data_IF_484358628430
#
_entry.id   IF_484358628430
#
_cell.length_a   1.000
_cell.length_b   1.000
_cell.length_c   1.000
_cell.angle_alpha   90.00
_cell.angle_beta   90.00
_cell.angle_gamma   90.00
#
_symmetry.space_group_name_H-M   'P 1'
#
loop_
_entity.id
_entity.type
_entity.pdbx_description
1 polymer ?
#
# COMPACT_ATOMS: atom_id res chain seq x y z
N UNK A 1 5.98 -17.74 6.25
CA UNK A 1 4.78 -17.00 6.61
C UNK A 1 5.15 -15.44 5.28
N UNK A 2 4.21 -15.67 4.58
CA UNK A 2 4.67 -14.43 3.73
C UNK A 2 4.83 -12.40 4.55
N UNK A 3 4.33 -12.35 5.95
CA UNK A 3 4.11 -11.42 6.31
C UNK A 3 4.46 -11.62 7.81
N UNK A 4 5.32 -10.74 8.19
CA UNK A 4 5.61 -10.59 9.44
C UNK A 4 5.22 -9.13 9.78
N UNK A 5 4.96 -9.49 11.22
CA UNK A 5 4.75 -7.89 11.64
C UNK A 5 5.93 -7.82 12.68
N UNK A 6 6.25 -6.74 12.76
CA UNK A 6 7.73 -5.42 13.08
C UNK A 6 7.28 -5.40 14.40
N UNK A 7 6.22 -4.05 14.20
CA UNK A 7 6.49 -3.67 15.70
C UNK A 7 4.91 -2.47 15.43
N UNK A 8 4.83 -1.15 16.50
CA UNK A 8 4.11 -0.74 16.72
C UNK A 8 4.36 1.08 16.74
N UNK A 9 4.35 1.82 15.90
CA UNK A 9 5.14 3.28 15.92
C UNK A 9 3.61 4.32 16.68
N UNK A 10 2.41 3.73 17.38
CA UNK A 10 1.30 4.69 17.87
C UNK A 10 2.03 5.63 18.79
N UNK A 11 2.79 4.84 19.50
CA UNK A 11 3.83 6.15 20.96
C UNK A 11 5.18 7.22 20.22
N UNK A 12 5.23 7.32 18.87
CA UNK A 12 6.26 7.87 18.16
C UNK A 12 5.52 8.77 17.44
N UNK A 13 4.67 9.20 16.86
CA UNK A 13 4.16 9.82 15.93
C UNK A 13 2.66 9.57 16.56
N UNK A 14 1.42 10.91 15.84
CA UNK A 14 0.17 10.65 15.85
C UNK A 14 -0.45 10.54 14.80
N UNK A 15 -0.92 9.17 14.41
CA UNK A 15 -1.72 8.65 13.41
C UNK A 15 -2.65 9.74 12.70
N UNK A 16 -3.83 9.91 13.83
CA UNK A 16 -4.63 10.77 13.30
C UNK A 16 -4.07 12.37 12.71
N UNK A 17 -2.99 12.79 13.25
CA UNK A 17 -2.37 13.76 12.47
C UNK A 17 -1.97 13.49 10.90
N UNK A 18 -1.42 12.80 10.83
CA UNK A 18 -1.04 12.28 9.57
C UNK A 18 -2.27 12.09 8.51
N UNK A 19 -3.31 11.60 8.97
CA UNK A 19 -4.31 11.34 8.13
C UNK A 19 -5.11 12.85 7.91
N UNK A 20 -5.17 13.95 9.10
CA UNK A 20 -5.27 15.20 9.29
C UNK A 20 -5.00 15.80 7.81
N UNK A 21 -3.20 15.76 8.00
CA UNK A 21 -2.43 16.44 6.66
C UNK A 21 -2.76 16.30 5.54
N UNK A 22 -3.17 14.92 5.30
CA UNK A 22 -3.72 14.26 4.17
C UNK A 22 -4.88 14.68 3.68
N UNK A 23 -5.50 14.49 4.33
CA UNK A 23 -7.06 15.23 4.20
C UNK A 23 -7.11 16.93 4.02
N UNK A 24 -6.03 17.72 3.99
CA UNK A 24 -6.33 19.16 3.70
C UNK A 24 -5.76 19.08 2.43
N UNK A 25 -5.47 18.12 1.32
CA UNK A 25 -5.48 17.97 0.15
C UNK A 25 -6.04 16.63 -0.33
N UNK A 26 -6.50 17.11 -1.75
CA UNK A 26 -7.31 16.17 -2.88
C UNK A 26 -6.61 15.03 -3.21
N UNK A 27 -5.26 14.84 -3.01
CA UNK A 27 -4.31 13.53 -2.97
C UNK A 27 -4.43 13.15 -5.04
N UNK A 28 -3.95 12.80 -5.12
CA UNK A 28 -3.78 11.65 -6.67
C UNK A 28 -4.66 10.13 -6.55
N UNK A 29 -5.57 10.19 -7.75
CA UNK A 29 -6.34 9.29 -7.43
C UNK A 29 -6.05 8.34 -8.67
N UNK A 30 -6.04 7.27 -7.77
CA UNK A 30 -5.59 5.76 -8.43
C UNK A 30 -7.18 4.71 -9.21
N UNK A 31 -7.24 4.61 -10.21
CA UNK A 31 -8.19 3.56 -11.06
C UNK A 31 -7.81 2.81 -11.49
N UNK A 32 -8.49 1.05 -10.96
CA UNK A 32 -7.95 0.46 -11.85
C UNK A 32 -6.58 -0.57 -11.55
N UNK A 33 -6.45 -1.68 -12.65
CA UNK A 33 -5.37 -2.49 -12.29
C UNK A 33 -4.25 -1.97 -13.12
N UNK A 34 -2.74 -1.47 -12.44
CA UNK A 34 -1.60 -1.61 -12.81
C UNK A 34 -1.30 -2.30 -13.84
N UNK A 35 -0.47 -2.30 -14.80
CA UNK A 35 -0.35 -2.86 -16.09
C UNK A 35 1.20 -3.32 -16.04
N UNK A 36 1.52 -4.44 -16.07
CA UNK A 36 2.49 -4.85 -16.23
C UNK A 36 3.83 -4.53 -17.61
N UNK A 37 5.00 -4.64 -17.24
CA UNK A 37 5.65 -4.15 -18.15
C UNK A 37 5.88 -5.53 -19.19
N UNK A 38 6.08 -5.35 -20.67
CA UNK A 38 5.57 -6.59 -21.52
C UNK A 38 7.13 -7.37 -21.52
N UNK A 39 8.18 -7.22 -20.48
CA UNK A 39 9.37 -7.97 -20.45
C UNK A 39 9.09 -8.86 -18.86
N UNK A 40 7.65 -8.04 -18.30
CA UNK A 40 8.20 -8.80 -17.33
C UNK A 40 7.96 -10.15 -17.08
N UNK A 41 8.13 -11.49 -15.79
CA UNK A 41 8.20 -12.62 -16.31
C UNK A 41 6.88 -13.30 -16.12
N UNK A 42 5.70 -12.37 -15.69
CA UNK A 42 4.46 -12.87 -15.30
C UNK A 42 3.90 -12.17 -16.10
N UNK A 43 4.30 -11.23 -17.40
CA UNK A 43 3.38 -10.84 -18.17
C UNK A 43 1.96 -11.18 -18.74
N UNK A 44 2.45 -12.54 -19.03
CA UNK A 44 1.56 -13.21 -19.85
C UNK A 44 0.06 -13.90 -18.68
N UNK A 45 0.56 -14.44 -17.87
CA UNK A 45 -0.35 -14.51 -17.15
C UNK A 45 -1.49 -13.68 -16.57
N UNK A 46 -0.62 -12.70 -16.38
CA UNK A 46 -1.33 -10.98 -16.23
C UNK A 46 -2.08 -10.37 -17.01
N UNK A 47 -1.62 -10.41 -18.53
CA UNK A 47 -2.26 -9.78 -19.10
C UNK A 47 -3.92 -10.96 -19.61
N UNK A 48 -3.92 -12.31 -19.24
CA UNK A 48 -5.18 -13.57 -18.99
C UNK A 48 -5.90 -12.64 -18.17
N UNK A 49 -5.65 -12.25 -16.96
CA UNK A 49 -6.20 -11.81 -16.09
C UNK A 49 -6.82 -10.10 -16.16
N UNK A 50 -6.08 -9.81 -16.99
CA UNK A 50 -6.38 -8.12 -17.27
C UNK A 50 -7.21 -8.13 -18.33
N UNK A 51 -7.24 -9.60 -19.39
CA UNK A 51 -8.21 -9.24 -20.09
C UNK A 51 -9.88 -9.55 -19.39
N UNK A 52 -9.64 -10.77 -18.26
CA UNK A 52 -10.50 -11.38 -17.84
C UNK A 52 -11.54 -10.23 -17.45
N UNK A 53 -10.84 -9.64 -16.36
CA UNK A 53 -11.32 -7.87 -15.64
C UNK A 53 -11.84 -7.04 -16.39
N UNK A 54 -11.03 -6.58 -17.75
CA UNK A 54 -11.78 -5.98 -18.55
C UNK A 54 -12.94 -6.35 -19.32
N UNK A 55 -13.09 -8.00 -19.60
CA UNK A 55 -14.21 -8.47 -19.80
C UNK A 55 -15.36 -8.45 -18.70
N UNK A 56 -15.00 -8.69 -17.29
CA UNK A 56 -16.24 -8.25 -16.22
C UNK A 56 -16.42 -7.30 -16.00
N UNK A 57 -16.09 -6.15 -16.47
CA UNK A 57 -16.42 -4.88 -16.28
C UNK A 57 -15.91 -3.85 -14.91
N UNK A 58 -14.39 -4.41 -14.77
CA UNK A 58 -13.84 -4.30 -13.72
C UNK A 58 -13.16 -2.64 -13.65
N UNK A 59 -13.09 -2.54 -14.82
CA UNK A 59 -12.42 -1.09 -14.85
C UNK A 59 -12.80 -0.28 -15.10
N UNK A 60 -14.78 -0.25 -15.42
CA UNK A 60 -15.76 0.08 -14.88
C UNK A 60 -16.66 0.46 -13.98
N UNK A 61 -15.70 0.00 -13.10
CA UNK A 61 -16.43 -0.18 -11.68
C UNK A 61 -15.34 0.61 -11.00
N UNK A 62 -16.57 1.65 -10.59
CA UNK A 62 -16.37 2.46 -9.30
C UNK A 62 -15.27 2.13 -7.89
N UNK A 63 -15.39 0.71 -7.78
CA UNK A 63 -15.39 0.13 -6.52
C UNK A 63 -13.77 0.25 -6.43
N UNK A 64 -13.09 0.04 -7.69
CA UNK A 64 -11.31 -0.11 -7.64
C UNK A 64 -10.82 1.36 -7.89
N UNK A 65 -11.10 2.26 -6.54
CA UNK A 65 -10.80 3.83 -6.40
C UNK A 65 -9.76 3.73 -5.52
N UNK A 66 -8.48 4.27 -5.48
CA UNK A 66 -7.60 4.68 -3.94
C UNK A 66 -6.91 5.77 -4.38
N UNK A 67 -6.39 6.46 -3.09
CA UNK A 67 -5.98 7.68 -3.03
C UNK A 67 -4.62 7.95 -2.54
N UNK A 68 -3.70 8.32 -3.17
CA UNK A 68 -2.45 8.45 -3.02
C UNK A 68 -2.13 10.06 -2.32
N UNK A 69 -0.97 10.33 -1.37
CA UNK A 69 -0.89 11.15 -0.79
C UNK A 69 0.94 10.93 -0.42
N UNK A 70 1.66 11.48 -1.03
CA UNK A 70 2.82 11.78 -1.41
C UNK A 70 3.81 12.76 -0.16
N UNK A 71 4.83 12.24 0.57
CA UNK A 71 5.47 13.04 1.70
C UNK A 71 5.73 14.97 0.92
N UNK A 72 5.83 15.57 2.06
CA UNK A 72 6.44 17.20 1.29
C UNK A 72 5.44 17.69 0.82
N UNK A 73 4.40 17.64 0.52
CA UNK A 73 3.15 17.71 -0.43
C UNK A 73 2.07 17.73 0.43
N UNK A 74 2.09 16.67 0.91
CA UNK A 74 0.36 16.38 1.44
C UNK A 74 0.48 15.66 3.21
N UNK A 75 2.45 15.67 3.20
CA UNK A 75 1.81 15.21 4.94
C UNK A 75 3.71 15.58 5.32
N UNK A 76 4.26 15.85 6.35
CA UNK A 76 5.53 16.25 6.80
C UNK A 76 6.57 15.07 6.55
N UNK A 77 7.06 15.09 6.20
CA UNK A 77 8.37 14.44 5.58
C UNK A 77 8.83 13.90 7.23
N UNK A 78 9.23 14.66 8.04
CA UNK A 78 9.81 13.85 9.70
C UNK A 78 8.93 12.24 9.64
N UNK A 79 7.70 12.13 9.12
CA UNK A 79 7.19 11.16 9.51
C UNK A 79 8.24 9.82 8.99
N UNK A 80 7.93 10.47 7.82
CA UNK A 80 9.08 9.06 6.53
C UNK A 80 10.16 8.96 7.52
N UNK A 81 10.76 9.78 7.87
CA UNK A 81 12.25 9.80 8.45
C UNK A 81 12.45 9.03 9.67
N UNK A 82 11.20 8.83 10.67
CA UNK A 82 11.21 8.33 12.07
C UNK A 82 10.78 7.01 11.70
N UNK A 83 10.04 6.66 10.56
CA UNK A 83 9.10 5.35 9.72
C UNK A 83 10.87 4.17 9.96
N UNK A 84 11.46 5.65 8.77
CA UNK A 84 13.08 4.78 8.10
C UNK A 84 13.71 4.32 9.06
N UNK A 85 13.68 5.27 10.01
CA UNK A 85 15.05 4.82 11.47
C UNK A 85 14.39 3.98 12.03
N UNK A 86 13.19 3.55 12.30
CA UNK A 86 12.79 2.36 13.27
C UNK A 86 13.05 1.41 12.23
N UNK A 87 12.34 1.04 11.04
CA UNK A 87 12.73 0.08 9.78
C UNK A 87 14.14 -0.63 9.73
N UNK A 88 15.22 0.21 9.83
CA UNK A 88 16.47 0.59 9.64
C UNK A 88 16.64 0.09 7.82
N UNK A 89 15.37 1.12 7.03
CA UNK A 89 15.34 0.66 5.91
C UNK A 89 15.79 2.39 5.17
N UNK A 90 16.48 2.29 3.90
CA UNK A 90 16.96 4.04 3.14
C UNK A 90 15.34 3.32 2.53
N UNK A 91 14.38 5.01 2.18
CA UNK A 91 12.99 5.24 1.37
C UNK A 91 13.96 5.29 0.06
N UNK A 92 12.36 4.72 -0.96
CA UNK A 92 12.40 4.68 -2.13
C UNK A 92 11.13 5.26 -2.78
N UNK A 93 9.78 4.82 -2.10
CA UNK A 93 9.01 4.73 -2.79
C UNK A 93 7.64 5.17 -1.68
N UNK A 94 7.54 6.34 -0.38
CA UNK A 94 6.49 6.27 -0.20
C UNK A 94 5.45 6.96 0.04
N UNK A 95 3.97 6.63 0.44
CA UNK A 95 3.09 7.37 0.27
C UNK A 95 1.88 7.08 1.45
N UNK A 96 0.61 7.93 1.86
CA UNK A 96 -0.55 7.33 2.01
C UNK A 96 -1.78 7.10 1.31
N UNK A 97 -2.23 5.85 1.20
CA UNK A 97 -3.36 5.77 0.59
C UNK A 97 -4.57 5.52 1.67
N UNK A 98 -5.40 6.53 0.60
CA UNK A 98 -6.96 6.05 0.95
C UNK A 98 -7.40 5.50 0.46
N UNK A 99 -8.60 4.30 1.14
CA UNK A 99 -9.58 3.38 0.66
C UNK A 99 -10.93 4.18 1.51
N UNK A 100 -11.59 4.61 0.56
CA UNK A 100 -12.98 4.62 1.10
C UNK A 100 -14.47 3.83 0.86
N UNK A 101 -15.19 4.02 1.92
CA UNK A 101 -16.16 3.02 1.96
C UNK A 101 -16.72 2.77 0.72
N UNK A 102 -16.54 0.97 0.47
CA UNK A 102 -17.08 0.49 -0.93
C UNK A 102 -16.11 0.65 -1.78
N UNK A 103 -14.94 0.98 -1.94
CA UNK A 103 -13.72 0.90 -2.59
C UNK A 103 -13.00 -0.05 -2.29
N UNK A 104 -11.76 -0.40 -3.40
CA UNK A 104 -10.61 -1.15 -2.79
C UNK A 104 -9.48 -1.08 -3.79
N UNK A 105 -8.26 -1.30 -3.33
CA UNK A 105 -7.27 -1.25 -4.08
C UNK A 105 -6.71 -3.16 -4.68
N UNK A 106 -7.26 -3.19 -5.81
CA UNK A 106 -7.63 -4.93 -6.51
C UNK A 106 -6.08 -5.20 -6.33
N UNK A 107 -6.63 -7.06 -6.29
CA UNK A 107 -5.16 -7.92 -6.14
C UNK A 107 -4.02 -7.59 -7.03
N UNK A 108 -3.03 -6.96 -6.74
CA UNK A 108 -1.79 -6.97 -7.79
C UNK A 108 -0.86 -6.72 -6.74
N UNK A 109 0.53 -6.76 -7.60
CA UNK A 109 1.77 -6.80 -6.67
C UNK A 109 2.65 -5.22 -7.51
N UNK A 110 3.32 -4.82 -6.91
CA UNK A 110 4.12 -3.32 -7.03
C UNK A 110 5.18 -3.86 -7.81
N UNK A 111 5.41 -3.16 -8.78
CA UNK A 111 6.22 -3.13 -10.17
C UNK A 111 6.70 -1.77 -10.34
N UNK A 112 8.16 -1.48 -10.18
CA UNK A 112 8.69 -0.26 -10.36
C UNK A 112 9.85 -0.61 -11.57
N UNK A 113 9.42 0.21 -12.49
CA UNK A 113 10.86 -0.04 -13.97
C UNK A 113 12.56 0.06 -13.16
N UNK A 114 12.81 1.05 -11.82
CA UNK A 114 13.94 1.01 -11.53
C UNK A 114 14.17 -0.41 -10.44
N UNK A 115 13.51 -1.43 -9.96
CA UNK A 115 13.58 -2.37 -9.13
C UNK A 115 14.82 -3.01 -9.30
N UNK A 116 15.04 -3.57 -10.97
CA UNK A 116 16.32 -4.15 -11.19
C UNK A 116 17.56 -2.91 -10.80
N UNK A 117 17.47 -2.03 -10.49
CA UNK A 117 18.95 -0.98 -10.27
C UNK A 117 18.48 -0.47 -8.72
N UNK A 118 17.14 -0.33 -8.38
CA UNK A 118 17.06 -0.33 -6.94
C UNK A 118 17.68 -1.99 -6.31
N UNK A 119 17.47 -3.07 -6.60
CA UNK A 119 18.55 -4.46 -6.43
C UNK A 119 19.91 -4.16 -5.87
N UNK A 120 20.27 -3.53 -6.41
CA UNK A 120 22.05 -3.48 -6.59
C UNK A 120 22.43 -2.55 -5.58
N UNK A 121 21.57 -1.43 -5.08
CA UNK A 121 21.84 -0.65 -3.84
C UNK A 121 21.97 -1.91 -2.54
N UNK A 122 20.56 -2.52 -1.66
CA UNK A 122 20.55 -3.19 -1.05
C UNK A 122 19.22 -3.96 -1.55
N UNK A 123 18.94 -5.00 -0.30
CA UNK A 123 17.60 -6.10 -0.72
C UNK A 123 16.78 -5.08 -0.58
N UNK A 124 15.50 -5.18 -1.42
CA UNK A 124 14.06 -4.20 -1.32
C UNK A 124 13.46 -5.11 -0.33
N UNK A 125 12.76 -4.14 0.46
CA UNK A 125 11.67 -4.37 1.61
C UNK A 125 10.22 -3.53 1.25
N UNK A 126 9.69 -3.93 1.80
CA UNK A 126 7.66 -3.38 1.78
C UNK A 126 7.31 -3.43 3.16
N UNK A 127 6.68 -2.35 3.56
CA UNK A 127 6.15 -2.12 4.80
C UNK A 127 4.90 -1.47 4.65
N UNK A 128 4.15 -1.99 5.29
CA UNK A 128 2.29 -1.04 5.39
C UNK A 128 2.37 -1.29 7.35
N UNK A 129 2.63 0.60 7.21
CA UNK A 129 1.58 0.91 8.28
C UNK A 129 0.51 1.41 8.42
N UNK A 130 -0.42 0.63 9.58
CA UNK A 130 -2.06 0.81 9.47
C UNK A 130 -2.09 2.12 10.22
N UNK A 131 -2.73 3.10 9.41
CA UNK A 131 -3.09 4.75 10.11
C UNK A 131 -4.53 4.74 10.61
N UNK A 132 -5.12 4.09 10.33
CA UNK A 132 -6.66 4.25 10.66
C UNK A 132 -6.89 3.32 12.02
N UNK A 133 -7.44 3.68 12.83
CA UNK A 133 -7.87 2.46 14.06
C UNK A 133 -8.64 1.82 13.30
N UNK A 134 -8.72 0.86 13.97
CA UNK A 134 -9.00 -0.52 13.55
C UNK A 134 -11.00 -0.91 13.27
N UNK A 135 -11.01 -0.41 12.11
CA UNK A 135 -12.95 -0.61 11.63
C UNK A 135 -13.72 -1.78 11.02
N UNK A 136 -14.49 -2.68 11.55
CA UNK A 136 -15.00 -3.64 10.66
C UNK A 136 -15.09 -3.43 8.77
N UNK A 137 -14.45 -4.15 8.40
CA UNK A 137 -14.63 -4.30 7.03
C UNK A 137 -13.48 -3.12 6.28
N UNK A 138 -12.51 -3.40 7.25
CA UNK A 138 -10.86 -2.80 6.90
C UNK A 138 -10.23 -4.20 6.83
N UNK A 139 -10.09 -4.55 5.75
CA UNK A 139 -9.38 -5.69 5.25
C UNK A 139 -8.39 -5.88 4.41
N UNK A 140 -6.57 -6.04 4.53
CA UNK A 140 -5.60 -5.89 3.70
C UNK A 140 -5.48 -7.60 3.79
N UNK A 141 -5.14 -7.62 2.28
CA UNK A 141 -4.91 -9.36 1.85
C UNK A 141 -3.00 -9.55 1.36
N UNK A 142 -2.69 -10.29 1.75
CA UNK A 142 -1.64 -10.45 1.37
C UNK A 142 -0.91 -12.28 0.79
N UNK A 143 -0.83 -12.61 -0.34
CA UNK A 143 -0.82 -13.55 -0.96
C UNK A 143 -2.04 -14.62 -0.30
N UNK A 144 -2.16 -15.44 0.64
CA UNK A 144 -3.10 -16.41 1.41
C UNK A 144 -3.78 -15.88 2.78
N UNK A 145 -2.95 -14.64 3.48
CA UNK A 145 -2.89 -13.89 4.89
C UNK A 145 -4.05 -13.07 4.83
N UNK A 146 -5.10 -12.87 5.31
CA UNK A 146 -5.73 -12.53 5.52
C UNK A 146 -5.65 -11.00 6.97
N UNK A 147 -5.69 -10.10 6.79
CA UNK A 147 -4.88 -9.29 7.80
C UNK A 147 -6.39 -7.94 8.23
N UNK A 148 -7.35 -8.57 9.14
CA UNK A 148 -8.49 -7.71 9.64
C UNK A 148 -8.44 -7.11 10.99
N UNK A 149 -8.93 -6.09 11.40
CA UNK A 149 -8.84 -5.80 12.81
C UNK A 149 -7.54 -5.55 13.63
N UNK A 150 -6.91 -4.80 12.44
CA UNK A 150 -5.60 -4.40 12.93
C UNK A 150 -4.85 -2.99 13.78
N UNK A 151 -4.73 -3.41 15.07
CA UNK A 151 -4.33 -1.94 15.59
C UNK A 151 -3.45 -0.80 15.18
N UNK A 152 -3.98 0.50 15.61
CA UNK A 152 -3.29 1.41 14.68
C UNK A 152 -2.07 1.70 15.33
N UNK A 153 -1.24 2.11 13.82
CA UNK A 153 0.22 2.30 13.98
C UNK A 153 0.94 0.80 14.11
N UNK A 154 0.00 -0.09 13.79
CA UNK A 154 0.83 -1.80 13.50
C UNK A 154 1.66 -1.63 11.84
N UNK A 155 2.70 -1.98 12.20
CA UNK A 155 3.70 -1.86 10.97
C UNK A 155 3.98 -3.89 10.92
N UNK A 156 3.56 -4.32 9.27
CA UNK A 156 4.10 -5.28 8.66
C UNK A 156 4.77 -5.23 7.77
N UNK A 157 5.62 -6.40 7.40
CA UNK A 157 6.87 -6.21 6.55
C UNK A 157 6.30 -7.70 5.45
N UNK A 158 6.58 -7.42 4.21
CA UNK A 158 6.54 -8.44 3.49
C UNK A 158 7.78 -8.69 2.46
N UNK A 159 8.23 -9.82 2.78
CA UNK A 159 9.67 -9.69 1.76
C UNK A 159 10.01 -10.00 0.56
N UNK A 160 8.58 -10.59 -0.02
CA UNK A 160 8.89 -10.75 -1.35
C UNK A 160 8.36 -9.00 -2.08
N UNK A 161 8.45 -8.62 -3.12
CA UNK A 161 8.23 -7.28 -3.92
C UNK A 161 6.70 -7.71 -4.62
N UNK A 162 7.05 -9.02 -4.85
CA UNK A 162 6.03 -9.27 -5.67
C UNK A 162 4.92 -10.09 -5.42
N UNK A 163 4.83 -10.46 -3.93
CA UNK A 163 3.58 -10.33 -3.19
C UNK A 163 2.50 -9.91 -3.47
N UNK A 164 1.42 -10.83 -4.22
CA UNK A 164 0.41 -10.11 -4.90
C UNK A 164 -0.53 -9.97 -2.98
N UNK A 165 -1.01 -8.97 -3.40
CA UNK A 165 -2.01 -7.99 -2.39
C UNK A 165 -3.43 -7.71 -2.99
N UNK A 166 -4.00 -7.20 -1.88
CA UNK A 166 -5.01 -6.29 -2.19
C UNK A 166 -5.09 -5.78 -0.64
N UNK A 167 -6.26 -4.70 -1.08
CA UNK A 167 -6.93 -3.51 0.49
C UNK A 167 -8.29 -3.40 -0.18
N UNK A 168 -9.22 -3.80 1.04
CA UNK A 168 -10.03 -3.25 0.87
C UNK A 168 -10.71 -2.82 1.78
N UNK A 169 -12.13 -2.03 1.61
CA UNK A 169 -12.87 -0.95 3.26
C UNK A 169 -14.72 -1.15 2.35
N UNK A 170 -14.91 -2.76 3.37
CA UNK A 170 -16.01 -2.79 3.04
C UNK A 170 -16.99 -2.31 4.10
N UNK A 171 -16.26 -1.12 5.10
CA UNK A 171 -16.75 -0.48 6.13
C UNK A 171 -17.26 0.94 5.56
N UNK A 172 -17.68 1.60 6.78
CA UNK A 172 -18.29 3.00 6.81
C UNK A 172 -17.29 4.11 7.15
N UNK A 173 -15.99 3.97 7.51
CA UNK A 173 -15.22 5.21 7.30
C UNK A 173 -13.89 4.79 6.35
N UNK A 174 -13.16 6.07 5.89
CA UNK A 174 -12.57 5.97 5.48
C UNK A 174 -11.36 4.85 5.81
N UNK A 175 -10.20 3.91 5.12
CA UNK A 175 -9.16 3.38 5.51
C UNK A 175 -7.97 4.20 4.61
N UNK A 176 -6.87 4.09 6.33
CA UNK A 176 -5.66 4.73 5.59
C UNK A 176 -4.32 4.17 5.94
N UNK A 177 -3.63 4.05 5.45
CA UNK A 177 -2.23 3.08 5.01
C UNK A 177 -1.08 3.86 4.46
N UNK A 178 -0.15 3.68 5.20
CA UNK A 178 1.25 4.30 5.25
C UNK A 178 2.05 3.02 4.16
N UNK A 179 2.56 3.08 2.95
CA UNK A 179 2.65 2.06 2.41
C UNK A 179 4.68 3.51 1.73
N UNK A 180 5.68 1.58 2.38
CA UNK A 180 6.90 2.56 2.11
C UNK A 180 7.16 0.83 1.34
N UNK A 181 8.43 1.50 0.21
CA UNK A 181 9.27 0.56 -0.31
C UNK A 181 10.87 1.24 -0.35
N UNK A 182 11.70 0.40 0.50
CA UNK A 182 12.78 0.90 0.62
C UNK A 182 13.74 -0.41 0.30
N UNK A 183 15.20 0.13 0.76
CA UNK A 183 15.92 -1.15 0.95
C UNK A 183 17.01 -1.32 2.28
N UNK A 184 17.38 -2.09 2.50
CA UNK A 184 18.13 -2.26 4.00
C UNK A 184 20.08 -3.36 3.25
#
# INVERSE_FOLDING_TARGET
MPVKFIGNLSDKFDCDQIIAQCLEHSGEIHKGVIQLPVDHPEYESFSILDKMAKSAGYYENDAMEFRHFKPEFHFDQKFVDIFSEFVGATPLVTFVSEIKPGKMAPWHFDIDPNDKENRKKGQLVRYHLHLSKPQPGHVFIIDQEVLYNIPQGNIYQWENVFDWHAGTNCGIVPKYLFSFKGYV
#
